data_IF_867716079436
#
_entry.id   IF_867716079436
#
_cell.length_a   1.000
_cell.length_b   1.000
_cell.length_c   1.000
_cell.angle_alpha   90.00
_cell.angle_beta   90.00
_cell.angle_gamma   90.00
#
_symmetry.space_group_name_H-M   'P 1'
#
loop_
_entity.id
_entity.type
_entity.pdbx_description
1 polymer ?
#
# COMPACT_ATOMS: atom_id res chain seq x y z
N UNK A 1 -81.22 -84.81 36.76
CA UNK A 1 -82.41 -84.89 36.63
C UNK A 1 -82.80 -84.41 35.24
N UNK A 2 -83.48 -84.92 34.23
CA UNK A 2 -84.20 -84.66 32.95
C UNK A 2 -83.61 -83.48 31.95
N UNK A 3 -83.71 -83.20 30.94
CA UNK A 3 -84.26 -84.18 29.52
C UNK A 3 -84.03 -82.79 28.44
N UNK A 4 -83.76 -83.12 27.29
CA UNK A 4 -84.08 -82.49 25.86
C UNK A 4 -83.44 -81.44 25.27
N UNK A 5 -82.43 -81.82 24.08
CA UNK A 5 -83.44 -82.02 22.83
C UNK A 5 -83.37 -80.52 21.78
N UNK A 6 -83.31 -80.23 21.05
CA UNK A 6 -83.49 -79.69 19.66
C UNK A 6 -82.31 -79.47 18.85
N UNK A 7 -82.12 -79.84 17.37
CA UNK A 7 -82.29 -79.38 16.23
C UNK A 7 -82.07 -78.12 15.91
N UNK A 8 -81.01 -77.30 15.17
CA UNK A 8 -81.15 -77.03 13.78
C UNK A 8 -80.14 -76.34 12.97
N UNK A 9 -79.92 -76.74 11.83
CA UNK A 9 -78.64 -76.05 10.54
C UNK A 9 -78.25 -74.46 10.80
N UNK A 10 -77.33 -74.57 10.56
CA UNK A 10 -76.52 -74.00 9.44
C UNK A 10 -75.40 -72.94 9.72
N UNK A 11 -74.49 -72.67 8.41
CA UNK A 11 -73.24 -72.22 8.30
C UNK A 11 -72.81 -71.29 8.74
N UNK A 12 -71.05 -71.73 8.98
CA UNK A 12 -69.96 -71.08 9.17
C UNK A 12 -69.27 -70.52 8.03
N UNK A 13 -69.79 -69.39 8.10
CA UNK A 13 -68.39 -68.17 7.36
C UNK A 13 -67.00 -68.12 8.01
N UNK A 14 -66.01 -68.96 7.66
CA UNK A 14 -64.82 -68.60 8.17
C UNK A 14 -64.15 -67.80 7.35
N UNK A 15 -63.43 -66.48 7.91
CA UNK A 15 -63.67 -65.63 7.26
C UNK A 15 -61.43 -66.35 7.41
N UNK A 16 -61.23 -65.75 5.93
CA UNK A 16 -60.03 -66.62 5.65
C UNK A 16 -59.47 -65.27 5.65
N UNK A 17 -58.25 -65.29 6.80
CA UNK A 17 -56.98 -64.54 7.17
C UNK A 17 -56.28 -64.19 6.39
N UNK A 18 -56.04 -64.23 5.35
CA UNK A 18 -54.70 -63.89 4.93
C UNK A 18 -53.82 -63.26 5.74
N UNK A 19 -52.83 -64.42 5.94
CA UNK A 19 -51.85 -64.57 6.29
C UNK A 19 -50.99 -63.48 5.87
N UNK A 20 -49.89 -62.44 6.07
CA UNK A 20 -48.76 -62.01 5.15
C UNK A 20 -47.99 -62.68 4.55
N UNK A 21 -47.50 -62.59 3.20
CA UNK A 21 -46.36 -63.73 2.98
C UNK A 21 -45.40 -63.51 3.89
N UNK A 22 -44.82 -64.13 4.67
CA UNK A 22 -43.52 -64.62 5.01
C UNK A 22 -42.40 -63.96 3.87
N UNK A 23 -41.38 -63.48 4.29
CA UNK A 23 -40.10 -63.58 3.82
C UNK A 23 -39.59 -64.43 3.71
N UNK A 24 -39.20 -65.52 3.35
CA UNK A 24 -38.60 -66.80 3.36
C UNK A 24 -36.58 -66.21 3.32
N UNK A 25 -35.80 -65.89 3.99
CA UNK A 25 -34.32 -66.08 4.17
C UNK A 25 -33.55 -66.86 3.62
N UNK A 26 -32.99 -66.78 2.72
CA UNK A 26 -31.85 -68.40 3.02
C UNK A 26 -30.40 -67.51 3.34
N UNK A 27 -29.89 -68.18 4.37
CA UNK A 27 -29.05 -67.57 5.24
C UNK A 27 -27.73 -69.16 4.50
N UNK A 28 -26.78 -68.86 4.21
CA UNK A 28 -25.48 -69.33 3.83
C UNK A 28 -24.88 -69.16 5.39
N UNK A 29 -24.93 -70.05 6.14
CA UNK A 29 -24.05 -70.39 6.86
C UNK A 29 -22.50 -70.70 6.75
N UNK A 30 -21.59 -70.15 7.38
CA UNK A 30 -20.05 -70.85 7.45
C UNK A 30 -19.50 -70.13 6.24
N UNK A 31 -18.34 -70.33 6.21
CA UNK A 31 -17.01 -69.66 4.71
C UNK A 31 -17.72 -70.46 3.39
N UNK A 32 -18.25 -69.22 2.44
CA UNK A 32 -18.90 -69.45 0.98
C UNK A 32 -17.57 -68.81 0.35
N UNK A 33 -17.68 -69.39 -0.78
CA UNK A 33 -17.05 -69.10 -2.09
C UNK A 33 -17.60 -69.10 -3.27
N UNK A 34 -17.95 -68.14 -4.65
CA UNK A 34 -18.53 -68.25 -5.23
C UNK A 34 -17.59 -68.51 -6.53
N UNK A 35 -17.13 -69.56 -7.35
CA UNK A 35 -16.43 -69.36 -8.77
C UNK A 35 -17.22 -69.18 -9.53
N UNK A 36 -16.91 -68.25 -10.33
CA UNK A 36 -17.72 -67.41 -11.28
C UNK A 36 -18.34 -66.20 -10.66
N UNK A 37 -19.62 -65.38 -11.19
CA UNK A 37 -20.22 -64.08 -10.94
C UNK A 37 -21.19 -64.11 -10.06
N UNK A 38 -21.72 -62.82 -9.44
CA UNK A 38 -22.49 -62.69 -8.23
C UNK A 38 -23.73 -61.80 -8.51
N UNK A 39 -24.97 -61.82 -8.58
CA UNK A 39 -26.10 -61.02 -8.76
C UNK A 39 -26.58 -60.81 -7.82
N UNK A 40 -26.25 -59.64 -6.92
CA UNK A 40 -27.47 -59.48 -5.14
C UNK A 40 -28.23 -58.41 -5.74
N UNK A 41 -29.30 -58.51 -4.83
CA UNK A 41 -30.20 -57.32 -4.84
C UNK A 41 -32.05 -57.71 -5.47
N UNK A 42 -33.02 -56.93 -5.41
CA UNK A 42 -34.46 -57.34 -5.98
C UNK A 42 -34.68 -57.42 -7.31
N UNK A 43 -33.54 -56.80 -7.83
CA UNK A 43 -33.79 -56.43 -9.61
C UNK A 43 -32.59 -57.53 -10.05
N UNK A 44 -32.24 -58.45 -9.44
CA UNK A 44 -31.46 -59.78 -9.81
C UNK A 44 -32.41 -60.71 -10.89
N UNK A 45 -32.06 -61.73 -11.83
CA UNK A 45 -33.17 -62.35 -12.19
C UNK A 45 -32.23 -63.60 -13.03
N UNK A 46 -32.92 -64.66 -13.14
CA UNK A 46 -32.27 -65.86 -13.66
C UNK A 46 -31.50 -66.09 -14.53
N UNK A 47 -31.32 -65.03 -15.51
CA UNK A 47 -30.59 -65.11 -16.76
C UNK A 47 -29.55 -63.56 -16.40
N UNK A 48 -28.86 -63.36 -15.54
CA UNK A 48 -27.94 -62.46 -15.50
C UNK A 48 -26.94 -62.33 -16.75
N UNK A 49 -26.57 -61.57 -17.22
CA UNK A 49 -24.99 -61.39 -18.69
C UNK A 49 -24.22 -60.58 -17.67
N UNK A 50 -23.12 -61.31 -17.67
CA UNK A 50 -21.92 -60.80 -17.18
C UNK A 50 -20.61 -60.71 -18.21
N UNK A 51 -19.90 -59.62 -18.40
CA UNK A 51 -19.10 -59.34 -19.23
C UNK A 51 -17.63 -59.46 -18.39
N UNK A 52 -17.31 -58.32 -17.24
CA UNK A 52 -16.23 -58.09 -16.64
C UNK A 52 -16.66 -58.17 -15.72
N UNK A 53 -17.57 -58.17 -15.51
CA UNK A 53 -18.29 -57.65 -13.48
C UNK A 53 -17.92 -59.14 -12.69
N UNK A 54 -17.45 -58.73 -10.94
CA UNK A 54 -17.56 -60.67 -10.70
C UNK A 54 -18.87 -60.12 -9.81
N UNK A 55 -19.22 -58.73 -9.31
CA UNK A 55 -20.82 -58.47 -8.49
C UNK A 55 -21.04 -57.74 -9.61
N UNK A 56 -22.79 -58.15 -9.30
CA UNK A 56 -23.19 -56.72 -9.28
C UNK A 56 -24.44 -56.52 -8.48
N UNK A 57 -24.96 -55.31 -8.27
CA UNK A 57 -25.11 -55.16 -7.69
C UNK A 57 -27.10 -54.45 -7.94
N UNK A 58 -28.52 -54.98 -7.86
CA UNK A 58 -29.17 -54.90 -8.31
C UNK A 58 -30.72 -54.34 -7.85
N UNK A 59 -30.83 -53.04 -7.64
CA UNK A 59 -31.59 -52.51 -6.78
C UNK A 59 -32.20 -51.15 -6.94
N UNK A 60 -33.10 -50.42 -6.42
CA UNK A 60 -33.77 -48.68 -6.81
C UNK A 60 -32.93 -48.10 -5.87
N UNK A 61 -32.53 -48.86 -5.08
CA UNK A 61 -31.30 -48.58 -3.49
C UNK A 61 -30.35 -49.01 -3.63
N UNK A 62 -29.43 -48.51 -4.61
CA UNK A 62 -28.21 -49.42 -4.34
C UNK A 62 -27.08 -49.38 -3.74
N UNK A 63 -27.09 -50.15 -2.44
CA UNK A 63 -25.50 -49.98 -1.38
C UNK A 63 -25.00 -51.23 -0.67
N UNK A 64 -24.06 -50.86 -0.28
CA UNK A 64 -23.43 -52.16 0.54
C UNK A 64 -23.11 -51.35 2.09
N UNK A 65 -23.64 -51.99 2.58
CA UNK A 65 -24.21 -51.89 4.31
C UNK A 65 -22.50 -52.87 5.22
N UNK A 66 -22.00 -51.82 6.09
CA UNK A 66 -20.74 -52.09 6.76
C UNK A 66 -21.30 -52.46 8.49
N UNK A 67 -22.11 -53.41 9.21
CA UNK A 67 -22.25 -52.82 10.09
C UNK A 67 -21.33 -53.69 10.96
N UNK A 68 -20.68 -52.87 11.80
CA UNK A 68 -20.28 -53.27 13.00
C UNK A 68 -21.22 -53.86 14.24
N UNK A 69 -20.52 -55.24 14.74
CA UNK A 69 -21.03 -55.68 15.76
C UNK A 69 -20.62 -55.81 17.43
N UNK A 70 -19.78 -54.99 17.37
CA UNK A 70 -18.51 -54.91 18.34
C UNK A 70 -19.51 -54.43 20.01
N UNK A 71 -19.29 -55.26 20.65
CA UNK A 71 -20.21 -54.73 22.05
C UNK A 71 -18.77 -55.00 23.37
N UNK A 72 -17.88 -54.94 22.82
CA UNK A 72 -16.31 -54.53 23.83
C UNK A 72 -16.32 -53.27 24.70
N UNK A 73 -15.95 -53.08 25.58
CA UNK A 73 -15.40 -51.51 26.09
C UNK A 73 -14.26 -51.45 25.28
N UNK A 74 -14.24 -50.27 25.01
CA UNK A 74 -12.97 -49.26 23.77
C UNK A 74 -13.35 -49.67 22.36
N UNK A 75 -14.23 -51.02 22.05
CA UNK A 75 -14.62 -51.17 20.76
C UNK A 75 -15.10 -50.08 20.06
N UNK A 76 -14.42 -50.31 18.61
CA UNK A 76 -15.05 -49.04 18.06
C UNK A 76 -16.12 -49.46 17.33
N UNK A 77 -17.36 -49.11 17.19
CA UNK A 77 -18.88 -49.40 16.83
C UNK A 77 -19.46 -48.50 15.92
N UNK A 78 -18.78 -48.37 14.91
CA UNK A 78 -18.93 -47.34 13.68
C UNK A 78 -19.24 -47.79 12.46
N UNK A 79 -20.69 -47.82 11.92
CA UNK A 79 -21.58 -48.73 10.90
C UNK A 79 -21.20 -47.71 9.53
N UNK A 80 -20.77 -48.43 8.66
CA UNK A 80 -20.74 -47.59 6.71
C UNK A 80 -21.46 -47.74 6.07
N UNK A 81 -21.95 -47.10 5.14
CA UNK A 81 -22.36 -47.55 4.02
C UNK A 81 -22.01 -46.93 2.69
N UNK A 82 -21.40 -47.56 1.61
CA UNK A 82 -21.18 -47.28 -0.07
C UNK A 82 -22.63 -47.30 0.35
N UNK A 83 -22.69 -45.90 -1.19
CA UNK A 83 -24.00 -45.96 -1.62
C UNK A 83 -23.54 -45.29 -2.81
N UNK A 84 -24.61 -45.70 -4.11
CA UNK A 84 -23.92 -45.17 -5.52
C UNK A 84 -25.56 -44.10 -6.33
N UNK A 85 -26.55 -44.26 -5.30
CA UNK A 85 -27.38 -43.56 -5.97
C UNK A 85 -28.83 -43.46 -4.67
N UNK A 86 -29.49 -42.27 -4.86
CA UNK A 86 -30.54 -42.64 -3.76
C UNK A 86 -32.19 -42.74 -4.05
N UNK A 87 -33.05 -42.99 -3.86
CA UNK A 87 -34.92 -43.58 -4.30
C UNK A 87 -35.15 -42.19 -4.38
N UNK A 88 -34.87 -40.46 -3.59
CA UNK A 88 -35.76 -39.35 -3.33
C UNK A 88 -35.13 -38.59 -3.98
N UNK A 89 -33.97 -38.22 -4.38
CA UNK A 89 -33.49 -37.09 -4.86
C UNK A 89 -33.06 -36.41 -6.37
N UNK A 90 -33.15 -37.88 -7.44
CA UNK A 90 -33.35 -37.63 -8.56
C UNK A 90 -31.15 -37.36 -8.62
N UNK A 91 -30.58 -37.51 -7.43
CA UNK A 91 -29.25 -37.20 -7.28
C UNK A 91 -28.47 -38.90 -7.77
N UNK A 92 -27.85 -38.53 -8.40
CA UNK A 92 -26.90 -39.90 -8.99
C UNK A 92 -25.21 -39.60 -8.68
N UNK A 93 -24.51 -40.47 -7.62
CA UNK A 93 -23.70 -40.05 -6.98
C UNK A 93 -22.87 -41.46 -6.55
N UNK A 94 -21.61 -41.27 -6.59
CA UNK A 94 -20.70 -42.54 -5.16
C UNK A 94 -20.90 -42.02 -4.13
N UNK A 95 -21.29 -42.42 -3.25
CA UNK A 95 -20.59 -41.69 -1.57
C UNK A 95 -20.36 -42.80 -0.76
N UNK A 96 -19.39 -42.27 0.26
CA UNK A 96 -19.28 -43.64 1.48
C UNK A 96 -19.85 -42.14 2.45
N UNK A 97 -20.56 -43.33 3.58
CA UNK A 97 -21.40 -42.43 4.48
C UNK A 97 -21.12 -42.93 5.96
N UNK A 98 -20.56 -42.62 6.76
CA UNK A 98 -20.63 -43.01 8.49
C UNK A 98 -21.82 -42.67 8.99
N UNK A 99 -22.45 -43.53 9.42
CA UNK A 99 -24.32 -43.82 9.76
C UNK A 99 -24.78 -42.45 8.97
N UNK A 100 -25.74 -41.31 9.02
CA UNK A 100 -26.24 -40.57 8.50
C UNK A 100 -25.41 -39.65 7.88
N UNK A 101 -24.11 -39.04 7.96
CA UNK A 101 -23.17 -38.51 7.76
C UNK A 101 -22.85 -39.09 6.88
N UNK A 102 -22.70 -37.96 5.24
CA UNK A 102 -21.97 -38.08 4.07
C UNK A 102 -20.52 -37.70 4.45
N UNK A 103 -19.33 -39.16 4.37
CA UNK A 103 -18.11 -38.26 4.18
C UNK A 103 -17.28 -37.62 3.19
N UNK A 104 -18.07 -38.70 2.06
CA UNK A 104 -17.04 -38.72 0.89
C UNK A 104 -18.41 -38.66 -0.27
N UNK A 105 -18.35 -38.26 -1.23
CA UNK A 105 -19.60 -37.86 -2.22
C UNK A 105 -18.58 -37.25 -3.87
N UNK A 106 -18.89 -38.12 -4.60
CA UNK A 106 -18.42 -37.71 -6.11
C UNK A 106 -20.13 -37.89 -6.91
N UNK A 107 -20.26 -36.23 -7.52
CA UNK A 107 -21.78 -36.30 -8.85
C UNK A 107 -21.40 -37.02 -9.25
N UNK A 108 -22.53 -38.14 -10.20
CA UNK A 108 -22.15 -38.55 -11.39
C UNK A 108 -21.77 -37.63 -12.32
N UNK A 109 -21.66 -37.00 -12.51
CA UNK A 109 -21.11 -36.16 -13.66
C UNK A 109 -19.57 -35.19 -12.99
N UNK A 110 -19.12 -35.24 -12.63
CA UNK A 110 -17.64 -35.06 -12.07
C UNK A 110 -17.13 -35.21 -13.23
N UNK A 111 -16.12 -34.54 -13.66
CA UNK A 111 -15.34 -34.41 -15.29
C UNK A 111 -14.31 -35.31 -14.78
N UNK A 112 -13.83 -36.25 -15.94
CA UNK A 112 -12.58 -37.37 -16.11
C UNK A 112 -11.61 -36.01 -15.28
N UNK A 113 -10.94 -36.70 -14.11
CA UNK A 113 -9.64 -36.03 -13.42
C UNK A 113 -10.02 -34.90 -12.63
N UNK A 114 -10.91 -34.83 -12.16
CA UNK A 114 -12.07 -34.02 -10.88
C UNK A 114 -11.15 -34.23 -9.64
N UNK A 115 -10.61 -35.10 -9.67
CA UNK A 115 -10.00 -35.65 -8.41
C UNK A 115 -8.62 -36.87 -8.45
N UNK A 116 -7.49 -36.38 -9.06
CA UNK A 116 -6.69 -37.64 -9.08
C UNK A 116 -5.40 -37.89 -7.92
N UNK A 117 -4.96 -39.06 -7.33
CA UNK A 117 -3.88 -38.95 -7.21
C UNK A 117 -3.33 -39.98 -7.57
N UNK A 118 -1.85 -39.27 -7.81
CA UNK A 118 -1.01 -40.25 -8.72
C UNK A 118 -0.37 -41.36 -7.70
N UNK A 119 0.65 -41.89 -8.61
CA UNK A 119 1.64 -43.01 -8.09
C UNK A 119 2.88 -42.44 -7.01
N UNK A 120 3.18 -41.46 -7.77
CA UNK A 120 3.79 -40.52 -6.75
C UNK A 120 3.41 -39.49 -5.28
N UNK A 121 2.06 -39.70 -5.61
CA UNK A 121 1.37 -39.41 -4.47
C UNK A 121 0.15 -37.85 -4.72
N UNK A 122 0.86 -37.28 -5.96
CA UNK A 122 0.87 -35.60 -5.69
C UNK A 122 -1.07 -36.06 -6.24
N UNK A 123 -1.77 -34.81 -5.76
CA UNK A 123 -2.98 -34.63 -5.82
C UNK A 123 -3.18 -33.63 -7.33
N UNK A 124 -4.00 -34.18 -8.09
CA UNK A 124 -4.73 -33.08 -9.18
C UNK A 124 -5.97 -33.03 -9.32
N UNK A 125 -5.84 -31.72 -9.67
CA UNK A 125 -7.69 -31.09 -9.48
C UNK A 125 -8.07 -30.79 -11.31
N UNK A 126 -8.92 -31.63 -11.70
CA UNK A 126 -9.07 -31.57 -13.22
C UNK A 126 -7.63 -31.67 -14.33
N UNK A 127 -6.81 -32.40 -13.70
CA UNK A 127 -5.61 -32.57 -14.45
C UNK A 127 -4.78 -34.25 -14.50
N UNK A 128 -5.01 -35.04 -15.54
CA UNK A 128 -4.34 -36.04 -15.58
C UNK A 128 -2.98 -36.11 -15.32
N UNK A 129 -2.17 -35.45 -15.72
CA UNK A 129 -0.77 -35.39 -15.05
C UNK A 129 -0.19 -34.09 -13.86
N UNK A 130 -0.37 -34.72 -12.71
CA UNK A 130 -0.25 -33.65 -11.75
C UNK A 130 1.34 -33.84 -11.69
N UNK A 131 1.82 -32.30 -11.48
CA UNK A 131 3.60 -32.50 -12.09
C UNK A 131 3.83 -31.59 -10.55
N UNK A 132 2.95 -31.45 -9.69
CA UNK A 132 3.47 -30.95 -8.13
C UNK A 132 2.76 -31.58 -7.43
N UNK A 133 2.59 -31.87 -6.12
CA UNK A 133 2.30 -31.73 -4.67
C UNK A 133 0.69 -31.64 -4.93
N UNK A 134 0.27 -30.39 -5.40
CA UNK A 134 -0.88 -30.02 -5.93
C UNK A 134 -0.76 -29.53 -7.40
N UNK A 135 -1.80 -29.93 -8.01
CA UNK A 135 -1.46 -29.32 -9.38
C UNK A 135 -2.97 -29.11 -9.60
N UNK A 136 -3.52 -27.98 -9.59
CA UNK A 136 -4.86 -26.92 -9.70
C UNK A 136 -4.55 -26.70 -11.38
N UNK A 137 -5.81 -27.44 -12.37
CA UNK A 137 -5.67 -27.13 -13.93
C UNK A 137 -6.95 -26.53 -13.83
N UNK A 138 -7.17 -25.26 -14.43
CA UNK A 138 -8.83 -24.64 -15.16
C UNK A 138 -8.25 -24.15 -16.33
N UNK A 139 -9.42 -23.84 -17.03
CA UNK A 139 -9.58 -23.42 -18.30
C UNK A 139 -9.54 -21.31 -18.23
N UNK A 140 -9.53 -21.11 -16.91
CA UNK A 140 -9.77 -19.79 -16.83
C UNK A 140 -8.72 -19.30 -15.70
N UNK A 141 -9.27 -19.11 -14.52
CA UNK A 141 -8.64 -18.78 -13.02
C UNK A 141 -8.76 -19.74 -12.00
N UNK A 142 -7.83 -21.39 -12.34
CA UNK A 142 -7.53 -22.04 -11.20
C UNK A 142 -7.00 -20.99 -9.57
N UNK A 143 -7.64 -21.39 -9.26
CA UNK A 143 -8.05 -20.82 -7.53
C UNK A 143 -8.32 -21.85 -6.97
N UNK A 144 -7.89 -21.81 -4.82
CA UNK A 144 -7.96 -22.33 -4.17
C UNK A 144 -8.67 -20.97 -2.91
N UNK A 145 -10.20 -21.75 -2.50
CA UNK A 145 -10.59 -21.35 -1.77
C UNK A 145 -10.91 -21.17 -0.74
N UNK A 146 -10.79 -20.57 0.38
CA UNK A 146 -10.46 -20.25 1.73
C UNK A 146 -11.96 -19.76 2.24
N UNK A 147 -12.80 -20.49 2.64
CA UNK A 147 -14.52 -20.05 3.28
C UNK A 147 -14.52 -20.02 4.67
N UNK A 148 -14.87 -19.10 5.62
CA UNK A 148 -15.68 -18.71 6.89
C UNK A 148 -17.13 -18.81 6.16
N UNK A 149 -17.74 -19.80 6.53
CA UNK A 149 -19.40 -19.62 6.47
C UNK A 149 -20.09 -19.18 7.13
N UNK A 150 -19.59 -18.55 8.56
CA UNK A 150 -20.21 -18.26 9.65
C UNK A 150 -21.27 -19.03 10.44
N UNK A 151 -21.36 -20.42 10.31
CA UNK A 151 -21.80 -21.08 11.20
C UNK A 151 -21.12 -21.22 12.89
N UNK A 152 -19.92 -20.67 13.48
CA UNK A 152 -19.36 -20.38 14.51
C UNK A 152 -19.53 -19.11 14.91
N UNK A 153 -20.89 -18.32 14.41
CA UNK A 153 -21.13 -17.05 15.07
C UNK A 153 -20.37 -15.97 14.42
N UNK A 154 -19.70 -15.62 13.47
CA UNK A 154 -18.39 -14.77 13.04
C UNK A 154 -19.61 -14.60 11.67
N UNK A 155 -18.78 -13.24 11.38
CA UNK A 155 -19.12 -12.79 9.83
C UNK A 155 -18.49 -13.96 8.69
N UNK A 156 -19.62 -13.89 7.70
CA UNK A 156 -19.19 -14.56 6.53
C UNK A 156 -17.70 -13.92 5.52
N UNK A 157 -16.79 -15.06 5.44
CA UNK A 157 -15.78 -14.05 4.66
C UNK A 157 -14.97 -15.18 3.65
N UNK A 158 -14.52 -14.61 2.71
CA UNK A 158 -13.96 -15.43 1.41
C UNK A 158 -12.92 -14.53 1.13
N UNK A 159 -11.57 -15.70 0.70
CA UNK A 159 -10.49 -15.78 0.45
C UNK A 159 -10.70 -16.62 -0.84
N UNK A 160 -9.71 -16.19 -1.66
CA UNK A 160 -9.19 -16.93 -3.24
C UNK A 160 -7.27 -16.94 -3.03
N UNK A 161 -6.60 -17.73 -3.37
CA UNK A 161 -5.54 -17.86 -3.81
C UNK A 161 -5.91 -18.03 -5.37
N UNK A 162 -4.95 -17.34 -6.29
CA UNK A 162 -5.64 -17.40 -7.72
C UNK A 162 -3.87 -17.35 -8.67
N UNK A 163 -4.18 -18.08 -9.88
CA UNK A 163 -3.12 -17.64 -10.72
C UNK A 163 -3.97 -17.99 -12.19
N UNK A 164 -3.28 -16.63 -13.40
CA UNK A 164 -3.68 -16.00 -14.42
C UNK A 164 -3.11 -15.75 -15.27
N UNK A 165 -3.29 -15.74 -16.28
CA UNK A 165 -2.70 -14.76 -17.40
C UNK A 165 -2.13 -13.14 -16.36
N UNK A 166 -2.80 -12.49 -15.71
CA UNK A 166 -2.90 -11.44 -15.34
C UNK A 166 -1.81 -11.34 -14.24
N UNK A 167 -1.79 -12.50 -13.46
CA UNK A 167 -0.67 -12.75 -12.34
C UNK A 167 -0.80 -13.45 -11.54
N UNK A 168 -0.39 -13.71 -10.50
CA UNK A 168 -0.82 -14.30 -9.24
C UNK A 168 -1.03 -13.59 -8.00
N UNK A 169 -1.84 -13.94 -7.20
CA UNK A 169 -2.31 -13.01 -5.93
C UNK A 169 -3.65 -13.36 -5.30
N UNK A 170 -3.90 -12.71 -4.43
CA UNK A 170 -4.95 -12.88 -3.24
C UNK A 170 -5.97 -11.76 -3.72
N UNK A 171 -7.16 -12.36 -3.57
CA UNK A 171 -8.52 -11.70 -3.66
C UNK A 171 -9.85 -12.29 -2.53
N UNK A 172 -10.75 -10.90 -2.55
CA UNK A 172 -11.76 -11.29 -2.04
C UNK A 172 -12.97 -10.48 -2.45
N UNK A 173 -14.27 -11.14 -2.06
CA UNK A 173 -15.11 -10.61 -2.63
C UNK A 173 -16.31 -10.16 -1.26
N UNK A 174 -16.61 -8.83 -0.87
CA UNK A 174 -16.98 -8.13 0.36
C UNK A 174 -17.66 -6.86 -0.90
N UNK A 175 -19.01 -7.32 -1.27
CA UNK A 175 -20.10 -6.21 -1.62
C UNK A 175 -18.86 -5.74 -3.12
N UNK A 176 -18.22 -6.38 -3.78
CA UNK A 176 -17.36 -5.97 -4.66
C UNK A 176 -15.77 -6.91 -5.03
N UNK A 177 -15.77 -7.13 -5.95
CA UNK A 177 -14.01 -7.86 -6.02
C UNK A 177 -13.42 -7.16 -5.31
N UNK A 178 -11.89 -6.93 -4.55
CA UNK A 178 -10.95 -6.58 -4.19
C UNK A 178 -9.52 -7.49 -4.23
N UNK A 179 -8.60 -6.96 -4.64
CA UNK A 179 -7.50 -7.70 -4.92
C UNK A 179 -5.95 -6.83 -3.91
N UNK A 180 -6.33 -7.26 -2.65
CA UNK A 180 -5.25 -6.83 -1.95
C UNK A 180 -4.05 -7.05 -1.87
N UNK A 181 -3.79 -7.97 -2.96
CA UNK A 181 -2.11 -8.60 -3.43
C UNK A 181 -2.15 -9.27 -4.85
N UNK A 182 -1.22 -8.50 -5.34
CA UNK A 182 -1.27 -8.84 -6.87
C UNK A 182 0.09 -9.13 -6.89
N UNK A 183 1.41 -10.30 -7.65
CA UNK A 183 2.28 -10.21 -8.56
C UNK A 183 1.80 -10.40 -9.94
N UNK A 184 1.89 -9.33 -10.83
CA UNK A 184 1.34 -9.34 -12.78
C UNK A 184 2.39 -10.25 -13.30
N UNK A 185 1.67 -10.84 -14.07
CA UNK A 185 2.57 -11.66 -14.95
C UNK A 185 3.61 -10.62 -15.17
N UNK A 186 4.72 -11.34 -15.54
CA UNK A 186 6.20 -10.79 -16.27
C UNK A 186 6.91 -9.75 -15.11
N UNK A 187 6.44 -9.59 -13.78
CA UNK A 187 7.23 -8.79 -12.96
C UNK A 187 8.42 -9.11 -12.50
N UNK A 188 10.01 -8.39 -12.89
CA UNK A 188 10.72 -8.90 -12.55
C UNK A 188 11.90 -9.49 -11.59
N UNK A 189 12.35 -10.14 -11.23
CA UNK A 189 13.11 -11.23 -10.16
C UNK A 189 13.26 -9.97 -9.05
N UNK A 190 13.07 -10.45 -7.82
CA UNK A 190 13.26 -9.70 -6.67
C UNK A 190 12.32 -8.28 -6.63
N UNK A 191 11.17 -8.19 -7.58
CA UNK A 191 9.87 -7.23 -7.43
C UNK A 191 9.55 -6.62 -6.04
N UNK A 192 9.48 -7.61 -5.00
CA UNK A 192 9.62 -7.74 -3.62
C UNK A 192 10.35 -8.76 -2.97
N UNK A 193 11.04 -8.40 -2.08
CA UNK A 193 12.20 -9.24 -1.52
C UNK A 193 12.01 -9.11 -0.03
N UNK A 194 11.75 -10.21 1.12
CA UNK A 194 12.05 -9.98 2.38
C UNK A 194 12.53 -11.39 2.78
N UNK A 195 13.67 -10.57 3.44
CA UNK A 195 14.70 -11.15 3.89
C UNK A 195 14.01 -11.94 5.63
N UNK A 196 15.89 -12.85 6.51
CA UNK A 196 14.82 -13.70 7.26
C UNK A 196 15.27 -12.97 8.14
N UNK A 197 15.77 -11.51 8.16
CA UNK A 197 15.74 -10.74 9.69
C UNK A 197 14.82 -9.67 9.15
N UNK A 198 14.49 -9.48 8.07
CA UNK A 198 13.00 -8.69 7.87
C UNK A 198 12.95 -7.47 7.09
N UNK A 199 14.37 -7.56 6.72
CA UNK A 199 14.59 -6.38 5.61
C UNK A 199 14.35 -6.34 3.81
N UNK A 200 13.38 -5.57 3.63
CA UNK A 200 12.34 -5.00 2.63
C UNK A 200 13.20 -4.88 1.25
N UNK A 201 12.91 -5.90 0.19
CA UNK A 201 14.10 -5.04 -1.33
C UNK A 201 12.68 -4.70 -1.86
N UNK A 202 12.94 -3.88 -2.46
CA UNK A 202 12.19 -3.42 -4.15
C UNK A 202 13.26 -3.19 -4.99
N UNK A 203 12.87 -4.39 -6.00
CA UNK A 203 14.12 -4.71 -7.07
C UNK A 203 15.31 -5.25 -6.44
N UNK A 204 15.22 -5.31 -5.78
CA UNK A 204 16.66 -6.01 -4.64
C UNK A 204 16.45 -7.05 -4.03
N UNK A 205 17.59 -8.26 -4.05
CA UNK A 205 17.33 -9.39 -3.80
C UNK A 205 18.35 -9.45 -2.61
N UNK A 206 19.08 -8.35 -1.82
CA UNK A 206 19.98 -7.74 -1.22
C UNK A 206 19.75 -6.86 -0.72
N UNK A 207 18.65 -6.51 0.18
CA UNK A 207 18.80 -5.38 0.62
C UNK A 207 19.85 -4.71 1.77
N UNK A 208 20.24 -3.43 2.18
CA UNK A 208 21.13 -3.14 3.10
C UNK A 208 20.59 -2.31 3.92
N UNK A 209 19.03 -1.85 4.10
CA UNK A 209 18.64 -1.56 4.96
C UNK A 209 17.57 -1.98 4.73
N UNK A 210 16.47 -1.48 5.75
CA UNK A 210 15.29 -2.13 6.27
C UNK A 210 13.95 -2.23 5.24
N UNK A 211 14.40 -0.94 4.39
CA UNK A 211 13.43 -0.74 3.06
C UNK A 211 14.52 -0.47 2.27
N UNK A 212 14.78 -1.13 1.23
CA UNK A 212 16.13 -1.09 -0.03
C UNK A 212 14.70 -0.28 -1.27
N UNK A 213 14.92 0.52 -1.89
CA UNK A 213 14.53 0.22 -3.22
C UNK A 213 15.46 0.81 -4.45
N UNK A 214 15.27 -0.27 -5.56
CA UNK A 214 16.71 0.20 -6.36
C UNK A 214 16.43 -0.30 -7.40
N UNK A 215 17.28 0.51 -8.69
CA UNK A 215 16.54 0.29 -10.36
C UNK A 215 18.13 0.37 -10.77
N UNK A 216 18.39 -0.61 -11.54
CA UNK A 216 19.59 -0.12 -12.71
C UNK A 216 19.12 -0.10 -14.15
N UNK A 217 17.75 0.97 -14.54
CA UNK A 217 17.22 1.21 -15.31
C UNK A 217 16.98 2.76 -15.25
N UNK A 218 17.51 3.23 -14.09
CA UNK A 218 17.89 4.73 -14.20
C UNK A 218 16.15 5.34 -13.76
N UNK A 219 15.03 4.98 -13.57
CA UNK A 219 13.77 4.86 -12.92
C UNK A 219 13.71 4.88 -11.34
N UNK A 220 14.89 4.27 -10.89
CA UNK A 220 14.44 5.05 -8.87
C UNK A 220 13.48 6.16 -8.37
N UNK A 221 12.70 5.82 -7.75
CA UNK A 221 12.40 6.84 -7.37
C UNK A 221 11.26 7.09 -6.28
N UNK A 222 10.75 7.55 -5.27
CA UNK A 222 10.24 7.23 -4.25
C UNK A 222 8.85 8.68 -3.87
N UNK A 223 7.35 7.74 -4.70
CA UNK A 223 6.81 9.14 -4.71
C UNK A 223 5.52 8.55 -3.48
N UNK A 224 5.47 9.17 -2.56
CA UNK A 224 4.57 9.52 -1.85
C UNK A 224 2.85 10.81 -2.58
N UNK A 225 2.19 10.54 -2.60
CA UNK A 225 0.80 11.25 -3.05
C UNK A 225 -0.32 11.04 -2.71
N UNK A 226 -0.88 11.92 -1.95
CA UNK A 226 -2.28 11.86 -1.44
C UNK A 226 -3.24 12.54 -2.79
N UNK A 227 -4.42 12.14 -2.79
CA UNK A 227 -5.35 12.46 -4.10
C UNK A 227 -6.71 12.94 -3.90
N UNK A 228 -7.17 12.90 -2.23
CA UNK A 228 -8.33 13.64 -1.81
C UNK A 228 -8.45 15.08 -2.74
N UNK A 229 -9.71 15.08 -3.24
CA UNK A 229 -9.97 16.15 -3.44
C UNK A 229 -10.13 17.93 -2.71
N UNK A 230 -9.95 17.24 -0.87
CA UNK A 230 -10.11 18.18 -0.07
C UNK A 230 -8.48 18.98 -0.14
N UNK A 231 -8.19 19.62 -0.35
CA UNK A 231 -6.99 20.72 -0.08
C UNK A 231 -6.60 21.36 1.21
N UNK A 232 -6.11 20.54 2.03
CA UNK A 232 -5.96 20.61 3.43
C UNK A 232 -4.32 19.99 3.52
N UNK A 233 -3.56 20.63 4.53
CA UNK A 233 -2.06 20.39 4.85
C UNK A 233 -2.12 18.98 5.37
N UNK A 234 -0.90 17.54 4.88
CA UNK A 234 -1.17 16.88 5.47
C UNK A 234 0.32 16.24 5.74
N UNK A 235 0.35 15.27 6.84
CA UNK A 235 1.46 14.84 6.70
C UNK A 235 2.09 13.62 6.03
N UNK A 236 2.80 14.11 5.00
CA UNK A 236 3.11 12.92 3.85
C UNK A 236 4.02 12.15 4.44
N UNK A 237 5.23 12.43 4.80
CA UNK A 237 6.35 11.42 5.74
C UNK A 237 6.26 12.36 6.97
N UNK A 238 6.30 11.65 8.23
CA UNK A 238 6.68 11.79 9.70
C UNK A 238 8.45 11.06 9.79
N UNK A 239 9.34 11.49 10.19
CA UNK A 239 10.66 10.77 10.46
C UNK A 239 10.88 11.04 12.18
N UNK A 240 10.58 10.56 13.21
CA UNK A 240 10.85 10.25 14.16
C UNK A 240 11.94 9.54 14.81
N UNK A 241 12.89 10.46 15.64
CA UNK A 241 14.60 9.81 16.18
C UNK A 241 14.44 10.41 17.37
N UNK A 242 15.13 9.71 18.33
CA UNK A 242 15.54 10.19 19.64
C UNK A 242 16.45 11.26 19.33
N UNK A 243 17.43 11.27 18.33
CA UNK A 243 18.12 12.02 17.95
C UNK A 243 17.58 13.50 16.28
N UNK A 244 18.51 13.86 16.01
CA UNK A 244 17.96 14.87 14.71
C UNK A 244 17.32 13.81 13.74
N UNK A 245 16.32 13.69 13.39
CA UNK A 245 15.98 13.21 11.85
C UNK A 245 16.72 13.98 10.96
N UNK A 246 17.52 13.17 9.69
CA UNK A 246 17.93 13.54 8.44
C UNK A 246 17.95 12.84 7.24
N UNK A 247 17.56 14.10 6.28
CA UNK A 247 18.01 13.05 4.69
C UNK A 247 19.07 13.42 4.29
N UNK A 248 19.43 12.00 3.60
CA UNK A 248 20.59 12.40 2.96
C UNK A 248 20.57 12.26 1.78
N UNK A 249 21.26 12.59 1.12
CA UNK A 249 21.37 13.12 -0.35
C UNK A 249 23.10 13.04 -1.15
N UNK A 250 23.37 11.69 -1.34
CA UNK A 250 24.74 11.20 -1.46
C UNK A 250 24.76 11.35 -3.10
N UNK A 251 26.39 11.26 -3.36
CA UNK A 251 26.66 11.23 -4.87
C UNK A 251 27.55 10.47 -5.33
N UNK A 252 27.57 9.39 -5.78
CA UNK A 252 28.12 8.05 -5.42
C UNK A 252 29.53 8.51 -6.68
N UNK A 253 29.41 9.41 -7.45
CA UNK A 253 30.93 9.60 -8.91
C UNK A 253 31.20 10.68 -8.03
N UNK A 254 30.52 11.64 -7.24
CA UNK A 254 31.59 12.65 -6.59
C UNK A 254 32.31 12.13 -5.10
N UNK A 255 31.77 11.32 -4.37
CA UNK A 255 31.42 11.11 -2.82
C UNK A 255 31.42 12.33 -2.41
N UNK A 256 30.37 13.35 -2.92
CA UNK A 256 29.57 14.17 -2.23
C UNK A 256 28.74 13.80 -1.45
N UNK A 257 28.26 13.93 -0.12
CA UNK A 257 27.01 13.96 0.59
C UNK A 257 26.68 15.01 1.29
N UNK A 258 25.37 15.65 0.81
CA UNK A 258 24.50 16.30 1.92
C UNK A 258 23.28 15.87 2.84
N UNK A 259 23.23 16.76 3.93
CA UNK A 259 22.75 16.03 4.71
C UNK A 259 21.51 17.66 5.37
N UNK A 260 20.37 17.17 5.03
CA UNK A 260 18.72 17.87 5.90
C UNK A 260 18.63 17.59 6.83
N UNK A 261 18.44 18.09 8.13
CA UNK A 261 17.93 17.37 9.15
C UNK A 261 17.04 18.59 9.92
N UNK A 262 16.17 18.73 10.64
CA UNK A 262 15.50 18.87 11.89
C UNK A 262 15.11 18.32 12.81
N UNK A 263 14.48 18.84 14.10
CA UNK A 263 14.13 18.66 15.59
C UNK A 263 13.84 19.76 16.16
N UNK A 264 15.14 20.52 17.02
CA UNK A 264 15.51 21.74 17.60
C UNK A 264 15.43 22.75 17.01
N UNK A 265 16.25 22.29 15.71
CA UNK A 265 17.14 23.04 14.69
C UNK A 265 17.18 22.80 13.51
N UNK A 266 17.07 23.60 12.21
CA UNK A 266 16.93 23.29 10.94
C UNK A 266 18.48 23.12 10.57
N UNK A 267 19.20 22.07 10.32
CA UNK A 267 20.81 21.91 10.09
C UNK A 267 20.81 21.08 8.98
N UNK A 268 21.94 22.03 7.89
CA UNK A 268 22.20 21.37 6.96
C UNK A 268 23.91 21.16 6.81
N UNK A 269 24.56 19.90 6.47
CA UNK A 269 25.55 19.29 6.29
C UNK A 269 26.17 19.09 5.38
N UNK A 270 27.46 19.21 5.00
CA UNK A 270 28.40 18.18 3.84
C UNK A 270 29.35 17.53 4.17
N UNK A 271 29.54 16.27 3.77
CA UNK A 271 30.46 15.30 4.48
C UNK A 271 30.52 14.46 2.98
N UNK A 272 30.95 13.01 3.05
CA UNK A 272 31.66 12.18 2.41
C UNK A 272 30.26 11.27 2.68
N UNK A 273 30.21 10.15 1.14
CA UNK A 273 29.08 9.02 0.48
C UNK A 273 29.53 8.13 2.25
N UNK A 274 28.11 7.88 2.72
CA UNK A 274 27.91 6.79 3.93
C UNK A 274 28.94 7.46 5.32
N UNK A 275 29.42 8.69 5.48
CA UNK A 275 29.74 9.49 6.97
C UNK A 275 28.76 9.95 7.10
N UNK A 276 28.86 9.08 8.63
CA UNK A 276 28.00 9.83 10.03
C UNK A 276 27.60 11.16 10.14
N UNK A 277 26.82 11.20 10.81
CA UNK A 277 26.19 13.11 10.61
C UNK A 277 27.40 13.21 11.44
N UNK A 278 27.97 13.17 12.83
CA UNK A 278 28.91 14.12 13.34
C UNK A 278 30.38 14.32 12.61
N UNK A 279 30.60 13.49 11.33
CA UNK A 279 31.87 13.64 10.27
C UNK A 279 31.58 14.55 9.71
N UNK A 280 30.07 15.10 8.93
CA UNK A 280 30.16 16.32 8.34
C UNK A 280 30.02 17.78 8.59
N UNK A 281 30.12 18.51 8.07
CA UNK A 281 30.63 20.24 8.39
C UNK A 281 29.29 20.69 7.93
N UNK A 282 28.87 21.42 9.18
CA UNK A 282 27.95 22.30 9.25
C UNK A 282 27.83 23.70 8.49
N UNK A 283 27.14 23.73 7.98
CA UNK A 283 27.32 25.32 6.59
C UNK A 283 26.08 26.32 7.25
N UNK A 284 24.79 25.53 7.67
CA UNK A 284 23.53 26.40 7.61
C UNK A 284 22.83 25.75 8.79
N UNK A 285 22.50 26.54 9.59
CA UNK A 285 21.80 26.48 10.80
C UNK A 285 20.42 27.57 10.59
N UNK A 286 18.79 27.58 11.32
CA UNK A 286 18.11 28.16 11.19
C UNK A 286 17.82 27.91 12.76
N UNK A 287 17.70 28.66 14.17
CA UNK A 287 17.44 27.82 15.52
C UNK A 287 15.86 28.02 15.39
N UNK A 288 15.79 26.97 15.86
CA UNK A 288 13.84 26.96 16.23
C UNK A 288 13.09 27.44 17.37
N UNK A 289 14.23 28.06 18.51
CA UNK A 289 13.80 28.59 19.66
C UNK A 289 13.91 30.47 18.75
N UNK A 290 14.88 30.81 18.21
CA UNK A 290 14.97 31.89 18.16
C UNK A 290 14.64 32.91 16.76
N UNK A 291 14.81 31.80 15.80
CA UNK A 291 14.67 31.98 14.56
C UNK A 291 16.02 32.67 13.61
N UNK A 292 17.36 32.72 14.47
CA UNK A 292 18.45 33.29 13.94
C UNK A 292 18.87 32.03 12.83
N UNK A 293 19.90 32.77 11.73
CA UNK A 293 20.35 32.38 10.79
C UNK A 293 21.82 32.18 11.15
N UNK A 294 22.19 31.01 11.15
CA UNK A 294 23.86 31.01 11.44
C UNK A 294 24.64 30.17 9.79
N UNK A 295 25.48 30.99 9.18
CA UNK A 295 25.73 30.31 7.80
C UNK A 295 27.52 30.30 8.19
N UNK A 296 28.57 29.52 7.90
CA UNK A 296 30.18 29.52 8.12
C UNK A 296 30.23 30.43 7.28
N UNK A 297 29.47 30.53 6.26
CA UNK A 297 30.46 31.53 5.03
C UNK A 297 29.58 33.15 4.33
N UNK A 298 29.71 33.24 3.49
CA UNK A 298 29.53 34.98 3.15
C UNK A 298 27.59 34.91 2.60
N UNK A 299 26.84 35.17 2.90
CA UNK A 299 25.53 35.71 2.75
C UNK A 299 25.89 36.11 1.20
N UNK A 300 25.77 36.03 0.16
CA UNK A 300 26.24 36.65 -0.89
C UNK A 300 24.45 36.63 -1.85
N UNK A 301 24.05 37.86 -1.78
CA UNK A 301 22.36 38.53 -2.53
C UNK A 301 22.73 38.73 -3.95
N UNK A 302 21.60 38.66 -5.17
CA UNK A 302 21.70 39.03 -6.03
C UNK A 302 21.75 40.44 -6.18
N UNK A 303 21.87 41.57 -5.00
CA UNK A 303 22.46 42.90 -5.10
C UNK A 303 21.33 43.58 -4.95
N UNK A 304 20.93 44.61 -4.95
CA UNK A 304 19.65 45.86 -5.48
C UNK A 304 19.49 45.59 -7.07
N UNK A 305 17.98 46.02 -7.48
CA UNK A 305 18.01 46.33 -8.81
C UNK A 305 18.63 47.31 -9.14
N UNK A 306 18.77 48.27 -8.74
CA UNK A 306 19.48 49.56 -9.30
C UNK A 306 17.95 49.82 -10.40
N UNK A 307 17.38 50.08 -9.96
CA UNK A 307 16.41 50.63 -11.21
C UNK A 307 16.74 52.26 -11.37
N UNK A 308 17.28 53.38 -10.82
CA UNK A 308 17.74 54.03 -11.07
C UNK A 308 19.29 54.35 -11.41
N UNK A 309 19.89 53.77 -11.76
CA UNK A 309 21.52 53.09 -11.90
C UNK A 309 22.26 52.87 -10.92
N UNK A 310 22.94 51.64 -10.43
CA UNK A 310 23.83 52.13 -9.46
C UNK A 310 25.01 53.57 -9.57
N UNK A 311 25.72 54.02 -8.85
CA UNK A 311 26.33 54.89 -8.90
C UNK A 311 25.50 56.18 -9.95
N UNK A 312 25.15 56.31 -10.55
CA UNK A 312 24.45 56.73 -11.32
C UNK A 312 24.48 58.22 -11.18
N UNK A 313 23.93 58.66 -9.08
CA UNK A 313 24.34 59.96 -8.74
C UNK A 313 26.03 61.05 -9.20
N UNK A 314 26.64 59.87 -9.46
CA UNK A 314 27.98 60.67 -10.25
C UNK A 314 27.89 60.91 -11.82
N UNK A 315 27.23 60.49 -12.74
CA UNK A 315 27.28 60.53 -14.28
C UNK A 315 26.88 62.40 -14.30
N UNK A 316 27.24 63.30 -15.84
CA UNK A 316 26.94 64.21 -15.71
C UNK A 316 25.19 64.33 -16.61
N UNK A 317 24.97 63.08 -16.38
CA UNK A 317 23.12 63.16 -17.09
C UNK A 317 22.13 63.05 -15.83
N UNK A 318 22.76 62.82 -14.51
CA UNK A 318 22.32 63.07 -13.38
C UNK A 318 21.60 64.12 -13.15
N UNK A 319 20.02 63.75 -12.91
CA UNK A 319 19.32 65.59 -12.41
C UNK A 319 19.34 65.49 -11.26
N UNK A 320 20.80 65.82 -10.62
CA UNK A 320 20.95 65.81 -8.94
C UNK A 320 20.81 66.87 -8.36
N UNK A 321 19.66 66.90 -7.38
CA UNK A 321 18.91 67.69 -6.76
C UNK A 321 20.30 68.75 -5.97
N UNK A 322 19.61 69.93 -5.31
CA UNK A 322 20.23 70.88 -4.92
C UNK A 322 20.20 70.40 -3.73
N UNK A 323 21.09 70.91 -2.62
CA UNK A 323 21.14 71.02 -1.19
C UNK A 323 20.02 70.91 -0.63
N UNK A 324 19.26 72.13 -1.09
CA UNK A 324 18.02 73.18 -0.11
C UNK A 324 16.71 71.46 -0.34
N UNK A 325 17.07 71.00 -2.08
CA UNK A 325 15.81 70.81 -2.59
C UNK A 325 15.70 69.27 -1.78
N UNK A 326 17.03 68.56 -1.85
CA UNK A 326 17.08 67.08 -1.29
C UNK A 326 17.03 67.47 0.26
N UNK A 327 17.31 68.32 1.00
CA UNK A 327 17.11 69.03 2.24
C UNK A 327 14.98 69.22 2.77
N UNK A 328 14.80 69.88 1.88
CA UNK A 328 13.23 69.85 1.70
C UNK A 328 12.78 68.55 1.98
N UNK A 329 12.88 67.96 0.64
CA UNK A 329 12.31 66.40 0.41
C UNK A 329 12.52 65.71 1.88
N UNK A 330 13.20 65.48 2.51
CA UNK A 330 14.16 64.70 3.10
C UNK A 330 12.86 64.80 4.47
N UNK A 331 13.08 65.94 4.75
CA UNK A 331 12.26 67.15 6.19
C UNK A 331 10.73 66.60 5.26
N UNK A 332 10.47 66.64 4.61
CA UNK A 332 8.75 66.75 3.87
C UNK A 332 8.40 65.39 3.86
N UNK A 333 9.39 64.27 4.01
CA UNK A 333 8.83 62.58 3.55
C UNK A 333 9.19 62.08 5.21
N UNK A 334 9.83 62.38 6.09
CA UNK A 334 10.59 62.34 7.40
C UNK A 334 11.13 60.41 7.11
N UNK A 335 12.01 60.71 5.90
CA UNK A 335 12.76 59.30 5.66
C UNK A 335 14.00 59.96 4.23
N UNK A 336 15.00 59.59 4.55
CA UNK A 336 15.41 59.77 3.31
C UNK A 336 14.53 59.27 1.60
N UNK A 337 14.91 60.19 0.83
CA UNK A 337 14.23 59.67 -0.19
C UNK A 337 14.10 58.60 -1.16
N UNK A 338 15.21 58.13 -1.28
CA UNK A 338 15.83 56.63 -2.10
C UNK A 338 15.80 55.28 -1.13
N UNK A 339 15.87 55.94 0.07
CA UNK A 339 15.78 54.34 0.94
C UNK A 339 14.07 53.88 1.13
N UNK A 340 13.65 55.55 1.47
CA UNK A 340 11.81 55.20 1.78
C UNK A 340 11.76 55.07 3.36
N UNK A 341 10.63 54.88 3.18
CA UNK A 341 9.91 55.06 5.13
C UNK A 341 10.06 53.52 5.99
N UNK A 342 11.05 53.27 6.61
CA UNK A 342 10.78 52.15 7.40
C UNK A 342 9.35 51.75 8.57
N UNK A 343 8.66 51.40 8.16
CA UNK A 343 7.40 51.00 8.97
C UNK A 343 7.65 49.58 9.90
N UNK A 344 7.15 49.78 10.60
CA UNK A 344 7.39 48.34 12.08
C UNK A 344 6.60 47.41 11.36
N UNK A 345 7.56 46.63 11.98
CA UNK A 345 7.25 45.03 11.56
C UNK A 345 6.60 44.86 10.46
N UNK A 346 6.83 45.58 9.11
CA UNK A 346 7.20 45.80 7.63
C UNK A 346 8.48 44.60 7.46
N UNK A 347 8.10 43.51 6.78
CA UNK A 347 9.70 43.10 6.11
C UNK A 347 10.27 44.02 4.83
N UNK A 348 11.75 43.84 5.32
CA UNK A 348 12.27 45.07 4.48
C UNK A 348 13.47 43.68 3.45
N UNK A 349 13.39 44.08 2.49
CA UNK A 349 14.78 43.84 1.22
C UNK A 349 15.90 44.19 1.85
N UNK A 350 16.33 43.58 2.47
CA UNK A 350 17.76 44.39 2.98
C UNK A 350 18.91 44.47 1.44
N UNK A 351 18.78 43.92 0.66
CA UNK A 351 19.70 44.15 -0.64
C UNK A 351 19.02 45.12 -1.44
N UNK A 352 17.87 45.87 -1.32
CA UNK A 352 17.71 46.72 -2.10
C UNK A 352 17.60 48.15 -1.10
N UNK A 353 17.66 47.47 0.07
CA UNK A 353 17.86 48.93 1.27
C UNK A 353 19.40 49.33 1.57
N UNK A 354 20.37 48.10 1.31
CA UNK A 354 21.86 48.47 1.05
C UNK A 354 21.82 49.13 0.10
N UNK A 355 21.43 48.86 -1.80
CA UNK A 355 21.48 49.64 -2.64
C UNK A 355 21.21 50.96 -2.00
N UNK A 356 19.97 51.70 -1.69
CA UNK A 356 19.22 52.83 -1.78
C UNK A 356 20.34 53.30 -0.65
N UNK A 357 20.47 52.92 0.20
CA UNK A 357 21.61 53.85 1.74
C UNK A 357 23.23 53.67 0.90
N UNK A 358 23.29 53.25 0.07
CA UNK A 358 24.73 53.75 -0.88
C UNK A 358 24.34 54.83 -1.68
N UNK A 359 23.06 55.24 -2.64
CA UNK A 359 22.85 55.55 -3.57
C UNK A 359 22.39 57.55 -2.24
N UNK A 360 22.08 57.11 -1.61
CA UNK A 360 21.38 58.51 -0.11
C UNK A 360 23.16 58.88 0.29
N UNK A 361 23.87 57.65 0.59
CA UNK A 361 25.41 58.00 1.25
C UNK A 361 26.25 58.97 -0.38
N UNK A 362 26.16 58.57 -1.17
CA UNK A 362 26.50 59.09 -2.85
C UNK A 362 25.95 60.63 -2.74
N UNK A 363 24.83 60.81 -2.99
CA UNK A 363 24.27 62.26 -2.85
C UNK A 363 25.15 62.91 -1.34
N UNK A 364 25.43 61.98 -0.60
CA UNK A 364 25.67 63.22 0.89
C UNK A 364 26.97 63.57 0.48
N UNK A 365 28.26 62.78 -0.28
CA UNK A 365 29.26 63.04 -0.72
C UNK A 365 29.49 64.03 -1.58
N UNK A 366 28.32 64.18 -3.32
CA UNK A 366 28.45 65.32 -3.56
C UNK A 366 27.80 66.47 -2.68
N UNK A 367 27.33 66.75 -2.31
CA UNK A 367 26.97 67.70 -1.33
C UNK A 367 27.57 68.21 -0.04
N UNK A 368 28.41 67.52 0.41
CA UNK A 368 29.83 67.85 1.42
C UNK A 368 30.95 68.23 0.32
N UNK A 369 30.99 68.02 -1.01
CA UNK A 369 32.17 68.56 -1.39
C UNK A 369 31.21 69.88 -2.51
N UNK A 370 30.13 70.08 -2.67
CA UNK A 370 29.60 71.11 -2.63
C UNK A 370 29.53 72.32 -1.66
N UNK A 371 29.51 72.48 -0.46
CA UNK A 371 29.86 72.71 0.63
C UNK A 371 31.07 73.18 0.74
N UNK A 372 32.01 72.54 0.78
CA UNK A 372 33.66 72.56 1.04
C UNK A 372 33.64 73.54 -0.16
N UNK A 373 33.41 73.54 -1.39
CA UNK A 373 33.94 75.19 -2.57
C UNK A 373 33.17 75.96 -1.77
N UNK A 374 31.93 75.96 -1.53
CA UNK A 374 31.67 77.29 -1.50
C UNK A 374 31.92 78.09 -0.08
N UNK A 375 32.37 77.29 0.72
CA UNK A 375 33.12 77.64 2.40
C UNK A 375 34.54 77.97 1.52
N UNK A 376 35.10 77.41 0.66
CA UNK A 376 36.56 77.85 0.03
C UNK A 376 36.66 79.44 -0.76
N UNK A 377 34.94 79.75 -1.31
CA UNK A 377 35.18 81.34 -1.83
C UNK A 377 34.48 81.64 -0.82
N UNK A 378 34.05 82.13 0.29
CA UNK A 378 33.98 82.91 1.31
C UNK A 378 34.64 84.04 1.88
N UNK A 379 36.75 83.90 1.58
CA UNK A 379 37.57 84.44 2.52
C UNK A 379 38.07 85.24 1.05
N UNK A 380 37.42 84.74 -0.30
CA UNK A 380 37.59 85.49 -1.57
C UNK A 380 36.27 86.50 -1.32
N UNK A 381 35.34 85.70 -1.14
CA UNK A 381 33.86 86.98 -1.41
C UNK A 381 34.20 87.95 -0.21
N UNK A 382 35.14 87.45 0.87
CA UNK A 382 35.00 88.83 2.16
C UNK A 382 35.95 89.30 1.64
N UNK A 383 36.68 89.53 1.46
CA UNK A 383 37.99 90.44 0.49
C UNK A 383 37.05 91.09 -0.51
N UNK A 384 36.36 90.61 -1.67
CA UNK A 384 36.04 91.83 -2.36
C UNK A 384 35.21 92.70 -1.96
N UNK A 385 34.28 92.52 -0.40
CA UNK A 385 32.99 92.56 -0.03
C UNK A 385 33.78 93.93 0.81
N UNK A 386 35.01 93.71 1.41
CA UNK A 386 35.87 94.48 2.02
C UNK A 386 36.39 95.84 0.66
N UNK A 387 37.01 95.68 -0.25
CA UNK A 387 37.12 96.43 -1.72
C UNK A 387 36.43 97.47 -1.89
N UNK A 388 35.07 96.55 -1.97
CA UNK A 388 33.68 97.52 -2.02
C UNK A 388 33.46 97.99 -1.31
N UNK A 389 33.26 98.11 0.27
CA UNK A 389 33.17 98.88 1.23
C UNK A 389 34.20 99.90 1.15
N UNK A 390 35.38 99.63 0.67
CA UNK A 390 36.40 100.98 0.89
C UNK A 390 35.68 102.10 -0.54
N UNK A 391 35.91 101.29 -1.53
CA UNK A 391 35.55 101.90 -2.84
C UNK A 391 33.97 103.40 -2.60
N UNK A 392 33.31 102.44 -2.04
CA UNK A 392 32.04 103.37 -1.62
C UNK A 392 31.86 104.51 -0.09
N UNK A 393 32.80 104.48 0.62
CA UNK A 393 33.12 105.33 1.39
C UNK A 393 33.87 106.25 0.76
N UNK A 394 34.63 105.97 0.05
CA UNK A 394 35.48 107.18 -0.78
C UNK A 394 34.38 107.74 -1.68
N UNK A 395 33.48 107.03 -2.16
CA UNK A 395 32.90 107.64 -3.22
C UNK A 395 31.21 108.68 -2.47
N UNK A 396 31.16 108.44 -1.03
CA UNK A 396 30.04 109.51 -0.51
C UNK A 396 31.01 110.42 0.55
N UNK A 397 32.22 110.66 0.51
CA UNK A 397 33.55 111.56 1.11
C UNK A 397 33.75 112.82 0.06
N UNK A 398 32.91 112.75 -1.56
CA UNK A 398 32.62 113.50 -2.15
C UNK A 398 31.33 114.40 -1.98
#
# INVERSE_FOLDING_TARGET
MRTRMFLFLASQFLCLVLAPAALAQTVLSGNHSVDGHLCAGQGCTGSESFIYEALKLKSSDTSIVFEDTSTGQGASTRDWKIEVNDVWSDSEYFAVKSHAKTVFRVDADAPYYALKISDNGNVGLGTFLPQADLHVMSGSTPTIKLEQDGSNGNAPYEWDIFGSEVGFGIRTWDGGLKVPFLIQAGAPQNALTILDDGDIGLGFGSPTAALHLRRDDGTATFMVQETDATTVPRTMMNLQNNGRPELVMGNTATDGEWSIGAGSNLVMKRGVVGSRSPAKTRFFMLDGTTGDLEITGQLITGGPTCEKGCDAVFSDDYDLPSIEEHADQMFALGHLPAIGPTVPDAPINISERHGQMLNELEHAHIYIAQLESQIRRIPDLEARLAALEAAVRDSTER
#
